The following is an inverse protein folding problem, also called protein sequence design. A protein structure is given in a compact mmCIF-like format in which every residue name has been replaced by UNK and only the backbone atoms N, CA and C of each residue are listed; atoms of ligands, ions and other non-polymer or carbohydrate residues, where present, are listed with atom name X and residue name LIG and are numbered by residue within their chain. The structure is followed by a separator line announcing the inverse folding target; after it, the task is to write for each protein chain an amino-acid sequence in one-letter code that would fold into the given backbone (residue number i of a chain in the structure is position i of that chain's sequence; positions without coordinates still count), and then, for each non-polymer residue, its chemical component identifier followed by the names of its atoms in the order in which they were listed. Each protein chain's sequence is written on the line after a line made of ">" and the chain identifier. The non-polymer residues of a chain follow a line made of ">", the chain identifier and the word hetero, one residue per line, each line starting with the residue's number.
data_IF_390091796750
#
_entry.id   IF_390091796750
#
_cell.length_a   1.000
_cell.length_b   1.000
_cell.length_c   1.000
_cell.angle_alpha   90.00
_cell.angle_beta   90.00
_cell.angle_gamma   90.00
#
_symmetry.space_group_name_H-M   'P 1'
#
loop_
_entity.id
_entity.type
_entity.pdbx_description
1 polymer ?
#
# COMPACT_ATOMS: atom_id res chain seq x y z
N UNK A 1 23.33 -6.43 -16.10
CA UNK A 1 22.94 -6.98 -14.33
C UNK A 1 22.28 -6.39 -13.78
N UNK A 2 22.53 -5.22 -13.21
CA UNK A 2 21.78 -4.04 -13.07
C UNK A 2 20.31 -4.24 -13.33
N UNK A 3 20.21 -3.86 -14.51
CA UNK A 3 18.64 -4.25 -15.28
C UNK A 3 17.86 -5.07 -14.74
N UNK A 4 18.09 -6.37 -14.26
CA UNK A 4 17.51 -7.32 -13.65
C UNK A 4 17.09 -7.04 -12.81
N UNK A 5 17.45 -5.81 -11.41
CA UNK A 5 17.05 -5.15 -10.23
C UNK A 5 16.11 -4.25 -10.38
N UNK A 6 16.35 -3.92 -11.83
CA UNK A 6 15.00 -2.46 -11.97
C UNK A 6 13.80 -3.28 -12.09
N UNK A 7 14.01 -4.39 -13.12
CA UNK A 7 12.61 -4.80 -13.11
C UNK A 7 11.81 -5.38 -12.05
N UNK A 8 12.54 -5.73 -11.00
CA UNK A 8 11.49 -6.50 -9.91
C UNK A 8 10.86 -5.67 -9.08
N UNK A 9 11.35 -4.33 -8.83
CA UNK A 9 10.08 -3.55 -8.46
C UNK A 9 9.28 -2.85 -9.48
N UNK A 10 9.30 -2.77 -10.47
CA UNK A 10 8.61 -2.44 -11.61
C UNK A 10 6.97 -3.55 -11.75
N UNK A 11 7.75 -4.88 -11.87
CA UNK A 11 7.06 -6.12 -11.61
C UNK A 11 6.28 -5.87 -10.37
N UNK A 12 6.36 -5.55 -9.06
CA UNK A 12 6.33 -5.59 -8.18
C UNK A 12 5.21 -4.35 -8.76
N UNK A 13 5.48 -3.21 -8.49
CA UNK A 13 4.64 -1.99 -8.86
C UNK A 13 3.66 -2.41 -9.67
N UNK A 14 3.52 -2.87 -10.87
CA UNK A 14 2.40 -3.23 -12.07
C UNK A 14 1.10 -4.32 -11.05
N UNK A 15 1.58 -5.16 -9.81
CA UNK A 15 0.47 -5.80 -9.09
C UNK A 15 -0.12 -5.03 -8.44
N UNK A 16 0.81 -4.28 -7.39
CA UNK A 16 0.58 -2.83 -6.22
C UNK A 16 -0.52 -2.22 -6.90
N UNK A 17 -0.70 -1.73 -8.12
CA UNK A 17 -1.18 -1.02 -9.31
C UNK A 17 -2.66 -1.30 -9.16
N UNK A 18 -2.35 -3.09 -9.47
CA UNK A 18 -4.35 -3.05 -9.88
C UNK A 18 -4.72 -3.37 -8.42
N UNK A 19 -4.15 -3.65 -7.09
CA UNK A 19 -4.75 -3.68 -6.08
C UNK A 19 -5.01 -2.96 -5.75
N UNK A 20 -4.55 -1.47 -6.00
CA UNK A 20 -4.73 -0.29 -5.52
C UNK A 20 -5.81 0.27 -6.01
N UNK A 21 -5.76 -0.06 -7.56
CA UNK A 21 -7.28 0.68 -8.22
C UNK A 21 -8.26 -0.43 -7.45
N UNK A 22 -8.51 -1.45 -7.91
CA UNK A 22 -9.67 -2.54 -7.16
C UNK A 22 -10.00 -2.00 -5.54
N UNK A 23 -8.64 -1.82 -4.70
CA UNK A 23 -9.29 -0.78 -3.18
C UNK A 23 -9.71 0.44 -3.28
N UNK A 24 -9.27 1.44 -4.54
CA UNK A 24 -10.09 2.74 -4.68
C UNK A 24 -11.57 2.92 -5.57
N UNK A 25 -11.87 1.38 -6.24
CA UNK A 25 -13.48 1.73 -6.62
C UNK A 25 -14.01 1.47 -5.90
N UNK A 26 -13.79 0.79 -4.19
CA UNK A 26 -14.96 0.47 -3.71
C UNK A 26 -14.94 1.82 -2.51
N UNK A 27 -13.83 2.63 -2.35
CA UNK A 27 -13.76 3.35 -1.47
C UNK A 27 -14.16 4.89 -2.16
N UNK A 28 -14.26 5.07 -3.16
CA UNK A 28 -14.67 6.10 -3.79
C UNK A 28 -15.49 5.70 -4.64
N UNK A 29 -16.49 5.05 -4.37
CA UNK A 29 -17.93 4.40 -5.38
C UNK A 29 -18.88 5.60 -4.49
N UNK A 30 -20.45 5.70 -4.88
CA UNK A 30 -20.98 6.83 -4.66
C UNK A 30 -22.13 5.63 -3.94
N UNK A 31 -21.54 5.12 -2.82
CA UNK A 31 -22.20 4.34 -1.82
C UNK A 31 -22.17 5.07 -0.65
N UNK A 32 -22.75 4.73 0.83
CA UNK A 32 -22.87 4.82 1.77
C UNK A 32 -22.29 3.51 2.94
N UNK A 33 -21.19 3.43 3.69
CA UNK A 33 -20.13 1.97 4.10
C UNK A 33 -21.24 1.33 4.68
N UNK A 34 -22.30 2.35 5.32
CA UNK A 34 -23.80 1.37 5.89
C UNK A 34 -24.64 0.67 4.93
N UNK A 35 -24.70 0.93 3.26
CA UNK A 35 -24.82 0.10 2.43
C UNK A 35 -24.43 -0.98 2.01
N UNK A 36 -23.23 -1.06 2.76
CA UNK A 36 -22.38 -2.27 2.44
C UNK A 36 -22.94 -3.90 2.72
N UNK A 37 -22.93 -4.53 2.37
CA UNK A 37 -23.38 -6.03 3.30
C UNK A 37 -21.93 -6.70 3.71
N UNK A 38 -22.06 -7.12 4.61
CA UNK A 38 -21.29 -8.16 5.13
C UNK A 38 -20.34 -8.86 4.01
N UNK A 39 -20.77 -9.27 3.61
CA UNK A 39 -19.92 -9.80 2.17
C UNK A 39 -19.25 -8.40 1.24
N UNK A 40 -19.51 -7.58 1.21
CA UNK A 40 -18.58 -5.98 0.59
C UNK A 40 -17.95 -5.66 1.45
N UNK A 41 -18.48 -5.60 3.29
CA UNK A 41 -17.14 -5.26 3.82
C UNK A 41 -15.93 -6.59 4.12
N UNK A 42 -16.41 -7.31 3.97
CA UNK A 42 -14.87 -8.40 4.32
C UNK A 42 -14.38 -8.61 2.96
N UNK A 43 -14.69 -8.74 1.66
CA UNK A 43 -13.83 -8.26 0.59
C UNK A 43 -13.45 -6.73 0.82
N UNK A 44 -13.50 -5.67 0.84
CA UNK A 44 -13.24 -4.66 1.22
C UNK A 44 -11.43 -4.88 2.11
N UNK A 45 -12.30 -5.55 3.33
CA UNK A 45 -10.65 -6.04 4.04
C UNK A 45 -9.71 -6.66 3.66
N UNK A 46 -10.30 -7.45 2.94
CA UNK A 46 -9.68 -8.42 1.75
C UNK A 46 -8.77 -7.44 0.83
N UNK A 47 -9.20 -6.76 0.43
CA UNK A 47 -8.46 -5.87 -1.06
C UNK A 47 -7.29 -4.74 -0.03
N UNK A 48 -7.50 -4.57 1.08
CA UNK A 48 -7.03 -3.18 1.91
C UNK A 48 -5.83 -4.15 2.41
N UNK A 49 -5.86 -5.33 2.96
CA UNK A 49 -4.82 -6.26 3.32
C UNK A 49 -4.06 -6.76 2.45
N UNK A 50 -4.45 -7.12 1.30
CA UNK A 50 -3.65 -6.96 -0.13
C UNK A 50 -2.88 -6.06 -0.47
N UNK A 51 -3.70 -4.98 -0.55
CA UNK A 51 -3.07 -3.75 -1.19
C UNK A 51 -2.10 -3.46 -0.31
N UNK A 52 -1.78 -3.36 1.12
CA UNK A 52 -0.82 -2.98 2.11
C UNK A 52 0.21 -3.70 1.83
N UNK A 53 0.19 -5.18 1.68
CA UNK A 53 1.15 -6.02 1.82
C UNK A 53 1.89 -5.64 0.39
N UNK A 54 1.65 -5.80 -0.88
CA UNK A 54 2.28 -5.09 -1.76
C UNK A 54 2.51 -3.62 -2.17
N UNK A 55 2.09 -2.70 -1.14
CA UNK A 55 2.84 -1.47 -0.98
C UNK A 55 4.27 -1.71 -0.12
N UNK A 56 4.21 -2.08 1.10
CA UNK A 56 5.81 -1.89 1.47
C UNK A 56 6.95 -2.63 0.40
N UNK A 57 6.07 -4.06 0.00
CA UNK A 57 6.93 -4.93 -0.45
C UNK A 57 7.39 -4.17 -1.95
N UNK A 58 6.99 -3.45 -2.84
CA UNK A 58 7.04 -2.69 -3.65
C UNK A 58 8.16 -0.99 -3.07
N UNK A 59 7.89 -0.62 -1.74
CA UNK A 59 8.97 0.24 -1.39
C UNK A 59 9.93 -0.66 -1.46
N UNK A 60 10.57 -1.54 -0.47
CA UNK A 60 11.56 -2.39 -0.20
C UNK A 60 12.32 -2.39 -1.26
N UNK A 61 11.81 -2.94 -2.44
CA UNK A 61 12.04 -3.45 -3.81
C UNK A 61 12.55 -2.01 -4.30
N UNK A 62 12.34 -1.08 -4.15
CA UNK A 62 12.89 0.41 -4.84
C UNK A 62 14.02 1.07 -3.93
N UNK A 63 13.71 0.68 -2.55
CA UNK A 63 14.95 1.45 -1.92
C UNK A 63 16.14 0.48 -1.99
N UNK A 64 15.65 -1.00 -2.02
CA UNK A 64 16.88 -1.51 -2.17
C UNK A 64 17.67 -1.65 -3.60
N UNK A 65 16.98 -1.00 -4.80
CA UNK A 65 17.12 -0.59 -5.52
C UNK A 65 18.19 0.33 -5.98
N UNK A 66 17.58 1.89 -4.82
CA UNK A 66 18.50 2.77 -4.55
C UNK A 66 19.55 2.40 -4.02
N UNK A 67 20.10 1.28 -3.24
CA UNK A 67 20.99 1.28 -3.00
C UNK A 67 21.02 1.42 -1.02
N UNK A 68 20.10 1.45 -0.67
CA UNK A 68 19.46 1.64 0.87
C UNK A 68 20.08 0.64 1.77
N UNK A 69 20.73 0.73 2.56
CA UNK A 69 20.89 -0.50 3.46
C UNK A 69 19.57 -0.02 4.57
N UNK A 70 18.58 -1.36 5.00
CA UNK A 70 18.03 -0.78 5.81
C UNK A 70 17.53 -1.88 6.53
N UNK A 71 16.72 -2.06 7.94
CA UNK A 71 15.77 -3.45 8.14
C UNK A 71 14.55 -3.59 7.27
N UNK A 72 14.82 -5.35 6.66
CA UNK A 72 14.18 -5.58 6.08
C UNK A 72 12.61 -5.70 6.40
N UNK A 73 11.55 -5.79 5.67
CA UNK A 73 9.94 -5.94 6.80
C UNK A 73 8.85 -4.49 6.54
N UNK A 74 8.45 -4.99 7.08
CA UNK A 74 7.57 -3.75 6.62
C UNK A 74 8.03 -2.39 7.57
N UNK A 75 8.02 -2.48 8.83
CA UNK A 75 8.49 -1.09 9.83
C UNK A 75 9.63 -0.72 9.75
N UNK A 76 11.05 -1.38 8.92
CA UNK A 76 12.49 -0.91 8.47
C UNK A 76 12.04 -0.60 6.90
N UNK A 77 11.01 -0.88 6.30
CA UNK A 77 10.97 0.02 5.00
C UNK A 77 10.20 1.03 5.16
N UNK A 78 8.84 0.87 6.03
CA UNK A 78 8.39 2.27 6.26
C UNK A 78 8.76 3.81 6.53
N UNK A 79 10.18 2.96 7.29
CA UNK A 79 11.30 3.86 8.26
C UNK A 79 11.56 4.59 7.09
N UNK A 80 12.81 3.28 6.20
CA UNK A 80 13.64 4.30 5.17
C UNK A 80 12.81 4.93 4.66
N UNK A 81 11.43 4.49 3.77
CA UNK A 81 10.46 5.27 2.70
C UNK A 81 10.45 6.70 3.32
N UNK A 82 10.36 7.06 4.41
CA UNK A 82 9.91 8.21 4.94
C UNK A 82 11.17 9.19 5.15
N UNK A 83 12.20 8.57 5.50
CA UNK A 83 13.50 9.26 5.42
C UNK A 83 14.23 9.64 4.05
N UNK A 84 14.01 8.33 2.83
CA UNK A 84 14.10 8.47 1.86
C UNK A 84 13.24 10.18 0.79
N UNK A 85 11.87 10.28 1.72
CA UNK A 85 11.22 10.93 1.29
C UNK A 85 10.16 10.56 0.45
N UNK A 86 10.04 9.17 0.07
CA UNK A 86 9.10 8.42 -1.19
C UNK A 86 7.75 8.48 -0.36
N UNK A 87 7.79 8.08 1.31
CA UNK A 87 6.34 8.69 1.76
C UNK A 87 6.68 9.83 2.60
N UNK A 88 5.27 10.56 2.88
CA UNK A 88 5.56 11.91 3.82
C UNK A 88 4.89 11.56 4.83
N UNK A 89 3.94 11.10 5.33
CA UNK A 89 3.07 11.03 6.74
C UNK A 89 3.50 9.37 7.20
N UNK A 90 4.47 9.72 7.80
CA UNK A 90 5.06 7.82 8.69
C UNK A 90 4.27 7.47 9.34
N UNK A 91 3.41 8.53 10.10
CA UNK A 91 2.33 7.80 11.19
C UNK A 91 1.48 7.71 10.63
N UNK A 92 0.54 8.38 9.73
CA UNK A 92 -0.21 7.35 8.98
C UNK A 92 -0.20 6.50 8.69
N UNK A 93 1.14 5.64 7.73
CA UNK A 93 1.67 4.69 7.48
C UNK A 93 2.31 3.43 8.44
N UNK A 94 2.41 3.79 9.83
CA UNK A 94 2.63 3.45 10.48
C UNK A 94 0.87 2.77 11.17
N UNK A 95 0.24 3.71 11.28
CA UNK A 95 -1.16 3.00 11.93
C UNK A 95 -1.75 2.30 10.98
N UNK A 96 -1.46 2.37 9.90
CA UNK A 96 -1.72 1.75 8.73
C UNK A 96 -1.35 0.22 9.05
N UNK A 97 -0.15 0.10 8.87
CA UNK A 97 0.44 -1.29 9.33
C UNK A 97 0.42 -1.87 10.68
N UNK A 98 -0.22 -0.61 11.94
CA UNK A 98 -0.77 -1.72 12.95
C UNK A 98 -2.52 -2.01 12.72
N UNK A 99 -3.05 -1.40 11.80
CA UNK A 99 -4.60 -1.70 11.81
C UNK A 99 -4.43 -3.27 10.76
N UNK A 100 -3.75 -3.47 9.77
CA UNK A 100 -3.32 -4.72 9.17
C UNK A 100 -3.38 -5.85 10.10
N UNK A 101 -2.42 -5.60 11.34
CA UNK A 101 -1.95 -6.29 12.38
C UNK A 101 -3.16 -6.69 13.01
N UNK A 102 -4.29 -5.70 13.46
CA UNK A 102 -5.21 -6.13 14.21
C UNK A 102 -5.80 -6.78 13.59
N UNK A 103 -6.59 -6.59 11.99
CA UNK A 103 -6.95 -7.45 11.31
C UNK A 103 -6.75 -9.04 10.73
N UNK A 104 -5.74 -9.38 11.33
CA UNK A 104 -5.30 -10.48 11.49
C UNK A 104 -5.59 -11.48 12.55
N UNK A 105 -6.13 -10.71 13.91
CA UNK A 105 -6.57 -11.42 14.86
C UNK A 105 -7.59 -11.24 15.77
N UNK A 106 -8.60 -10.30 15.13
CA UNK A 106 -9.84 -9.79 15.39
C UNK A 106 -10.69 -10.29 14.48
N UNK A 107 -11.92 -10.53 14.74
CA UNK A 107 -13.46 -11.14 14.42
C UNK A 107 -14.64 -10.39 14.90
N UNK A 108 -14.53 -9.68 15.81
CA UNK A 108 -15.15 -8.50 16.08
C UNK A 108 -15.75 -7.69 15.14
N UNK A 109 -17.13 -6.95 15.06
CA UNK A 109 -17.29 -6.04 14.17
C UNK A 109 -16.75 -4.40 14.62
N UNK A 110 -17.38 -4.43 16.03
CA UNK A 110 -17.04 -3.29 16.84
C UNK A 110 -15.42 -2.73 16.75
N UNK A 111 -14.35 -3.78 16.75
CA UNK A 111 -12.91 -3.06 16.36
C UNK A 111 -12.56 -3.51 14.64
N UNK A 112 -13.41 -4.16 13.83
CA UNK A 112 -13.17 -4.07 12.51
C UNK A 112 -13.34 -2.57 11.98
N UNK A 113 -15.05 -2.32 12.48
CA UNK A 113 -15.36 -1.04 11.60
C UNK A 113 -14.70 0.27 11.79
N UNK A 114 -13.80 0.61 13.07
CA UNK A 114 -13.22 1.78 13.17
C UNK A 114 -11.75 1.59 12.14
N UNK A 115 -11.69 0.65 11.96
CA UNK A 115 -10.64 0.51 10.65
C UNK A 115 -11.20 0.63 9.42
N UNK A 116 -12.41 -0.15 8.89
CA UNK A 116 -12.69 0.41 7.80
C UNK A 116 -13.13 1.96 7.54
N UNK A 117 -13.58 2.54 8.04
CA UNK A 117 -13.68 3.86 8.32
C UNK A 117 -12.12 4.80 8.19
N UNK A 118 -11.15 4.09 8.78
CA UNK A 118 -9.74 4.95 8.44
C UNK A 118 -9.47 4.28 7.08
N UNK A 119 -10.03 3.34 6.57
CA UNK A 119 -9.18 2.46 5.28
C UNK A 119 -9.82 3.77 4.22
N UNK A 120 -11.45 4.36 4.58
CA UNK A 120 -12.02 5.29 3.49
C UNK A 120 -11.28 6.64 3.77
N UNK A 121 -11.13 7.00 4.79
CA UNK A 121 -10.51 8.45 5.43
C UNK A 121 -9.27 8.79 5.08
N UNK A 122 -8.33 7.50 5.38
CA UNK A 122 -7.07 7.55 5.61
C UNK A 122 -5.67 6.81 4.67
N UNK A 123 -6.14 6.10 4.75
CA UNK A 123 -5.64 4.81 4.08
C UNK A 123 -5.20 4.47 2.64
N UNK A 124 -6.51 4.04 1.71
CA UNK A 124 -6.63 4.63 0.50
C UNK A 124 -6.23 5.25 -0.03
N UNK A 125 -6.90 6.92 0.19
CA UNK A 125 -5.76 7.74 0.00
C UNK A 125 -4.23 7.71 0.10
N UNK A 126 -3.78 7.50 1.14
CA UNK A 126 -2.06 7.58 1.25
C UNK A 126 -1.64 6.21 -0.03
N UNK A 127 -2.57 5.37 -0.21
CA UNK A 127 -2.33 4.00 -0.81
C UNK A 127 -2.39 4.70 -2.32
N UNK A 128 -2.91 5.42 -2.60
CA UNK A 128 -3.40 6.19 -3.54
C UNK A 128 -2.22 7.08 -4.31
N UNK A 129 -1.88 7.61 -3.40
CA UNK A 129 -1.01 8.84 -3.33
C UNK A 129 0.56 8.44 -3.55
N UNK A 130 0.69 7.18 -3.10
CA UNK A 130 1.76 6.40 -3.44
C UNK A 130 2.24 5.44 -4.90
N UNK A 131 0.95 5.37 -5.31
CA UNK A 131 0.63 4.43 -6.65
C UNK A 131 0.82 5.68 -7.63
N UNK A 132 0.29 7.03 -7.67
CA UNK A 132 0.70 7.67 -8.44
C UNK A 132 2.16 8.44 -8.60
N UNK A 133 2.56 8.62 -7.43
CA UNK A 133 4.18 8.76 -7.23
C UNK A 133 5.29 7.90 -7.84
N UNK A 134 4.87 6.12 -7.73
CA UNK A 134 5.45 5.31 -8.45
C UNK A 134 5.37 5.32 -9.93
N UNK A 135 3.89 5.77 -10.06
CA UNK A 135 3.81 5.54 -11.25
C UNK A 135 4.61 6.38 -12.43
N UNK A 136 4.84 7.85 -11.80
CA UNK A 136 5.63 8.58 -12.24
C UNK A 136 7.09 8.05 -12.27
N UNK A 137 7.42 7.86 -10.74
CA UNK A 137 9.06 6.93 -11.15
C UNK A 137 9.54 5.71 -11.78
N UNK A 138 8.37 4.78 -12.28
CA UNK A 138 8.02 3.85 -13.34
C UNK A 138 8.53 4.68 -14.89
N UNK A 139 8.10 5.71 -14.90
CA UNK A 139 7.98 6.41 -16.50
C UNK A 139 9.12 7.18 -16.79
N UNK A 140 9.98 7.07 -15.33
CA UNK A 140 11.22 8.38 -15.71
C UNK A 140 12.49 7.83 -15.80
N UNK A 141 12.37 6.44 -15.49
CA UNK A 141 13.98 5.49 -15.19
C UNK A 141 14.23 4.96 -16.29
N UNK A 142 15.63 4.98 -16.65
CA UNK A 142 16.25 4.27 -17.66
C UNK A 142 16.14 2.89 -17.59
N UNK A 143 15.61 2.23 -16.79
CA UNK A 143 15.50 1.03 -16.91
C UNK A 143 13.92 0.21 -17.82
N UNK A 144 13.42 1.52 -17.98
CA UNK A 144 12.33 1.25 -18.84
C UNK A 144 12.99 0.77 -20.44
N UNK A 145 14.39 1.02 -20.58
CA UNK A 145 14.88 0.99 -21.98
C UNK A 145 15.59 -0.28 -22.07
N UNK A 146 15.24 -1.05 -21.14
CA UNK A 146 15.82 -2.60 -21.09
C UNK A 146 15.30 -3.06 -22.25
#
# INVERSE_FOLDING_TARGET
>A
MEQIKDIRWIQRYANFHKACVRLIEVTEADRYLEDLSELELEGLVQRFEYTFELAWKVMQDLLLYKGYEFMLGPNGTLKMAFEDGMISDHDGWRRMAKSRNTLSHVYDEEEVLPIIKLIYSNYAPLLKKLDEELALLSQQQDYQQI
#
